data_IF_658532772627
#
_entry.id   IF_658532772627
#
_cell.length_a   1.000
_cell.length_b   1.000
_cell.length_c   1.000
_cell.angle_alpha   90.00
_cell.angle_beta   90.00
_cell.angle_gamma   90.00
#
_symmetry.space_group_name_H-M   'P 1'
#
loop_
_entity.id
_entity.type
_entity.pdbx_description
1 polymer ?
#
# COMPACT_ATOMS: atom_id res chain seq x y z
N UNK A 1 72.48 4.22 -16.28
CA UNK A 1 72.45 5.27 -14.94
C UNK A 1 71.80 3.76 -14.15
N UNK A 2 72.69 3.36 -13.34
CA UNK A 2 72.06 2.65 -11.59
C UNK A 2 71.32 3.23 -10.78
N UNK A 3 70.01 3.06 -11.01
CA UNK A 3 69.50 4.08 -9.55
C UNK A 3 70.03 2.70 -7.88
N UNK A 4 70.42 3.38 -7.30
CA UNK A 4 70.60 2.89 -6.31
C UNK A 4 69.37 2.55 -5.18
N UNK A 5 69.34 1.21 -4.50
CA UNK A 5 68.16 1.26 -3.89
C UNK A 5 67.85 1.77 -3.13
N UNK A 6 66.55 2.60 -2.64
CA UNK A 6 66.34 2.87 -1.21
C UNK A 6 67.16 2.33 0.10
N UNK A 7 67.39 2.98 0.52
CA UNK A 7 68.19 2.32 2.08
C UNK A 7 67.00 1.92 3.09
N UNK A 8 67.20 0.63 3.44
CA UNK A 8 66.22 -0.30 4.22
C UNK A 8 65.43 0.49 4.96
N UNK A 9 66.28 1.91 5.15
CA UNK A 9 65.64 2.80 7.32
C UNK A 9 63.63 3.32 6.01
N UNK A 10 64.23 3.84 4.98
CA UNK A 10 63.27 4.31 3.90
C UNK A 10 61.85 3.51 3.69
N UNK A 11 62.44 1.80 3.52
CA UNK A 11 61.33 1.42 3.15
C UNK A 11 60.56 0.56 4.93
N UNK A 12 61.30 0.54 6.03
CA UNK A 12 60.50 -0.21 7.22
C UNK A 12 59.96 1.33 7.35
N UNK A 13 60.15 2.68 7.55
CA UNK A 13 59.84 3.58 7.62
C UNK A 13 57.85 3.25 6.57
N UNK A 14 57.97 3.61 5.80
CA UNK A 14 56.48 3.34 4.65
C UNK A 14 55.84 2.45 5.33
N UNK A 15 56.57 1.35 5.51
CA UNK A 15 55.53 0.18 6.04
C UNK A 15 54.71 0.40 6.99
N UNK A 16 55.54 0.70 7.68
CA UNK A 16 55.03 0.94 9.31
C UNK A 16 53.60 2.15 9.18
N UNK A 17 54.16 3.06 8.63
CA UNK A 17 52.84 4.09 8.46
C UNK A 17 51.99 3.50 7.39
N UNK A 18 51.76 3.18 6.38
CA UNK A 18 51.01 1.74 5.47
C UNK A 18 50.14 1.24 6.84
N UNK A 19 51.03 0.35 7.93
CA UNK A 19 50.20 -0.24 8.33
C UNK A 19 49.21 0.80 9.68
N UNK A 20 49.22 1.72 10.00
CA UNK A 20 49.31 2.06 10.77
C UNK A 20 48.04 2.47 10.06
N UNK A 21 48.21 3.10 8.76
CA UNK A 21 46.89 4.21 8.39
C UNK A 21 45.66 2.55 8.39
N UNK A 22 46.11 1.68 7.86
CA UNK A 22 45.23 0.53 7.46
C UNK A 22 44.32 0.60 8.98
N UNK A 23 45.23 -0.18 10.26
CA UNK A 23 44.57 -0.09 11.62
C UNK A 23 43.60 1.01 11.93
N UNK A 24 44.19 2.42 11.70
CA UNK A 24 43.37 3.27 11.98
C UNK A 24 42.15 3.13 10.96
N UNK A 25 41.88 2.87 9.82
CA UNK A 25 40.82 2.78 9.14
C UNK A 25 39.94 1.85 9.59
N UNK A 26 40.27 0.15 9.91
CA UNK A 26 39.54 -0.63 9.77
C UNK A 26 39.03 -0.24 11.44
N UNK A 27 39.65 0.17 12.50
CA UNK A 27 38.85 0.84 14.03
C UNK A 27 37.78 2.03 13.48
N UNK A 28 38.17 2.84 12.51
CA UNK A 28 37.20 4.24 12.32
C UNK A 28 35.38 3.20 11.43
N UNK A 29 35.62 2.26 10.77
CA UNK A 29 34.66 1.23 9.96
C UNK A 29 34.42 0.41 11.31
N UNK A 30 34.65 -0.40 11.65
CA UNK A 30 34.24 -0.75 12.94
C UNK A 30 33.47 -0.32 14.17
N UNK A 31 33.70 1.01 13.92
CA UNK A 31 33.30 1.91 15.19
C UNK A 31 31.95 2.75 14.62
N UNK A 32 31.76 2.53 13.48
CA UNK A 32 30.55 2.95 12.73
C UNK A 32 29.69 1.76 12.42
N UNK A 33 30.16 0.65 11.85
CA UNK A 33 29.39 -0.21 12.15
C UNK A 33 28.66 -0.30 13.22
N UNK A 34 29.35 -0.61 14.72
CA UNK A 34 28.94 -1.07 16.14
C UNK A 34 28.30 0.42 16.98
N UNK A 35 27.85 1.37 15.94
CA UNK A 35 26.91 2.77 16.50
C UNK A 35 25.64 2.30 16.26
N UNK A 36 24.80 1.45 17.59
CA UNK A 36 23.51 1.61 17.96
C UNK A 36 23.01 2.42 17.49
N UNK A 37 21.98 2.19 16.65
CA UNK A 37 21.05 3.15 15.85
C UNK A 37 20.43 4.05 17.18
N UNK A 38 19.82 4.87 17.13
CA UNK A 38 18.70 5.57 19.18
C UNK A 38 17.84 4.19 18.82
N UNK A 39 17.13 3.99 19.68
CA UNK A 39 16.10 3.26 19.87
C UNK A 39 15.09 3.62 19.84
N UNK A 40 14.25 3.83 18.41
CA UNK A 40 13.23 4.57 18.39
C UNK A 40 12.11 3.64 19.56
N UNK A 41 12.08 4.22 20.55
CA UNK A 41 11.62 3.81 21.42
C UNK A 41 9.95 3.63 21.21
N UNK A 42 9.51 2.69 20.82
CA UNK A 42 7.76 2.00 19.88
C UNK A 42 7.13 2.59 21.22
N UNK A 43 5.84 3.13 20.80
CA UNK A 43 5.10 3.41 22.00
C UNK A 43 4.79 2.29 22.70
N UNK A 44 4.65 1.82 23.91
CA UNK A 44 4.00 0.46 24.35
C UNK A 44 2.56 0.68 24.40
N UNK A 45 2.02 0.13 23.46
CA UNK A 45 0.65 0.23 22.46
C UNK A 45 -0.23 -0.11 24.52
N UNK A 46 -0.85 1.00 25.22
CA UNK A 46 -1.83 0.40 25.84
C UNK A 46 -2.62 0.16 25.71
N UNK A 47 -3.30 -1.06 25.86
CA UNK A 47 -4.82 -1.37 24.98
C UNK A 47 -5.63 -0.71 26.77
N UNK A 48 -5.94 0.66 26.07
CA UNK A 48 -7.01 1.07 26.97
C UNK A 48 -8.26 0.30 26.41
N UNK A 49 -8.77 -0.70 27.00
CA UNK A 49 -10.21 -1.24 27.08
C UNK A 49 -11.39 0.01 26.92
N UNK A 50 -12.34 -0.13 25.83
CA UNK A 50 -13.42 0.81 25.88
C UNK A 50 -14.19 0.76 26.94
N UNK A 51 -14.85 1.67 27.92
CA UNK A 51 -15.21 2.04 28.88
C UNK A 51 -16.62 1.34 28.37
N UNK A 52 -17.28 0.68 29.39
CA UNK A 52 -18.94 0.43 28.45
C UNK A 52 -19.45 1.14 27.76
N UNK A 53 -20.15 1.11 26.73
CA UNK A 53 -20.67 1.91 25.81
C UNK A 53 -22.27 1.30 26.40
N UNK A 54 -22.71 2.45 27.30
CA UNK A 54 -24.49 1.92 27.75
C UNK A 54 -25.57 1.99 26.34
N UNK A 55 -25.76 0.77 26.90
CA UNK A 55 -26.72 0.22 25.57
C UNK A 55 -27.75 1.30 25.88
N UNK A 56 -28.09 2.32 24.57
CA UNK A 56 -29.48 2.86 24.35
C UNK A 56 -30.16 1.87 24.08
N UNK A 57 -31.64 2.16 24.70
CA UNK A 57 -32.96 1.76 24.59
C UNK A 57 -33.46 1.32 23.42
N UNK A 58 -34.25 0.17 22.53
CA UNK A 58 -34.32 -0.04 21.42
C UNK A 58 -36.19 0.42 21.05
N UNK A 59 -36.61 1.71 20.52
CA UNK A 59 -38.04 1.67 20.53
C UNK A 59 -38.53 0.47 19.76
N UNK A 60 -39.53 0.02 20.71
CA UNK A 60 -40.67 -0.89 20.35
C UNK A 60 -41.77 -0.68 19.41
N UNK A 61 -42.12 -0.45 18.56
CA UNK A 61 -43.30 -0.45 17.42
C UNK A 61 -44.31 -1.57 17.14
N UNK A 62 -45.27 -1.50 17.93
CA UNK A 62 -46.66 -2.33 17.86
C UNK A 62 -47.20 -2.37 16.54
N UNK A 63 -47.69 -3.59 16.69
CA UNK A 63 -48.76 -3.54 15.00
C UNK A 63 -50.13 -3.03 15.52
N UNK A 64 -50.18 -2.08 14.47
CA UNK A 64 -51.58 -1.88 14.25
C UNK A 64 -52.32 -1.83 12.35
N UNK A 65 -53.14 -2.58 12.35
CA UNK A 65 -53.72 -2.35 11.37
C UNK A 65 -54.54 -1.58 9.98
N UNK A 66 -54.94 -2.40 9.15
CA UNK A 66 -54.94 -2.06 7.66
C UNK A 66 -56.09 -0.66 7.71
N UNK A 67 -56.37 0.28 6.26
CA UNK A 67 -57.05 0.40 5.73
C UNK A 67 -56.80 1.82 4.73
N UNK A 68 -57.36 1.91 3.69
CA UNK A 68 -57.58 2.72 2.30
C UNK A 68 -56.65 3.54 2.08
N UNK A 69 -56.80 3.68 0.37
CA UNK A 69 -56.05 4.30 -0.67
C UNK A 69 -56.57 5.74 -0.79
N UNK A 70 -56.23 6.61 -1.02
CA UNK A 70 -56.97 7.66 -2.10
C UNK A 70 -55.93 8.02 -3.20
N UNK A 71 -56.84 7.78 -4.31
CA UNK A 71 -57.41 8.40 -5.56
C UNK A 71 -55.94 9.20 -6.42
N UNK A 72 -55.57 9.04 -7.32
CA UNK A 72 -54.82 9.88 -7.87
C UNK A 72 -55.37 11.24 -8.98
N UNK A 73 -54.59 12.29 -8.46
CA UNK A 73 -54.78 13.97 -9.15
C UNK A 73 -53.45 14.57 -9.04
N UNK A 74 -52.70 15.14 -10.10
CA UNK A 74 -52.64 16.61 -10.17
C UNK A 74 -50.64 16.84 -9.37
N UNK A 75 -49.67 16.92 -10.47
CA UNK A 75 -48.80 17.26 -10.14
C UNK A 75 -47.61 16.40 -9.63
N UNK A 76 -46.25 16.04 -10.98
CA UNK A 76 -45.44 15.09 -10.38
C UNK A 76 -44.61 16.00 -9.33
N UNK A 77 -44.55 16.04 -7.68
CA UNK A 77 -43.78 16.80 -7.16
C UNK A 77 -42.43 16.92 -7.75
N UNK A 78 -41.68 17.90 -8.10
CA UNK A 78 -40.03 17.93 -8.59
C UNK A 78 -39.00 17.14 -7.70
N UNK A 79 -38.78 16.27 -8.08
CA UNK A 79 -37.34 15.52 -7.34
C UNK A 79 -37.20 16.54 -6.22
N UNK A 80 -36.76 15.97 -4.98
CA UNK A 80 -35.90 17.27 -3.27
C UNK A 80 -34.95 16.89 -3.99
N UNK A 81 -34.34 18.18 -4.59
CA UNK A 81 -33.20 18.33 -4.86
C UNK A 81 -32.43 18.67 -3.57
N UNK A 82 -32.24 17.64 -2.74
CA UNK A 82 -31.83 17.75 -1.43
C UNK A 82 -31.93 16.25 -0.85
N UNK A 83 -31.70 15.12 -1.60
CA UNK A 83 -31.83 13.94 -0.57
C UNK A 83 -31.41 13.65 0.27
N UNK A 84 -31.43 12.82 0.83
CA UNK A 84 -31.03 11.83 2.33
C UNK A 84 -29.56 12.22 2.21
N UNK A 85 -28.74 12.49 1.29
CA UNK A 85 -26.87 12.11 0.99
C UNK A 85 -26.99 13.94 0.93
N UNK A 86 -27.43 14.87 1.27
CA UNK A 86 -27.38 16.07 0.98
C UNK A 86 -25.63 16.56 1.69
N UNK A 87 -24.45 17.11 1.49
CA UNK A 87 -23.41 17.35 1.40
C UNK A 87 -24.13 18.01 3.59
N UNK A 88 -24.76 18.71 3.54
CA UNK A 88 -25.08 19.01 4.70
C UNK A 88 -25.41 18.01 6.01
N UNK A 89 -26.32 16.51 5.36
CA UNK A 89 -26.84 15.87 5.82
C UNK A 89 -25.21 15.21 6.47
N UNK A 90 -24.61 14.56 5.76
CA UNK A 90 -23.27 14.23 5.65
C UNK A 90 -22.37 14.65 6.89
N UNK A 91 -22.10 16.22 6.59
CA UNK A 91 -21.65 16.39 7.64
C UNK A 91 -22.12 16.39 9.22
N UNK A 92 -23.26 16.65 9.20
CA UNK A 92 -24.43 16.42 10.14
C UNK A 92 -24.14 14.83 11.19
N UNK A 93 -23.82 13.99 9.94
CA UNK A 93 -23.79 12.40 10.42
C UNK A 93 -22.06 12.22 11.63
N UNK A 94 -21.07 13.31 10.07
CA UNK A 94 -19.79 12.68 10.48
C UNK A 94 -19.81 13.50 12.16
N UNK A 95 -20.54 14.60 11.87
CA UNK A 95 -20.29 15.29 13.92
C UNK A 95 -20.79 14.72 14.92
N UNK A 96 -22.04 13.52 14.50
CA UNK A 96 -22.47 12.59 15.67
C UNK A 96 -21.69 11.48 15.95
N UNK A 97 -20.67 10.83 15.05
CA UNK A 97 -20.17 10.04 14.50
C UNK A 97 -19.34 10.38 16.22
N UNK A 98 -18.66 8.67 16.38
CA UNK A 98 -17.51 8.60 17.30
C UNK A 98 -16.82 7.97 16.17
N UNK A 99 -15.58 7.77 15.79
CA UNK A 99 -14.68 7.74 14.45
C UNK A 99 -13.25 6.85 15.73
N UNK A 100 -12.57 5.67 15.41
CA UNK A 100 -11.48 5.46 15.75
C UNK A 100 -10.77 4.97 14.38
N UNK A 101 -9.60 4.91 14.81
CA UNK A 101 -8.58 4.62 13.67
C UNK A 101 -8.42 2.98 13.93
N UNK A 102 -8.16 2.41 12.53
CA UNK A 102 -8.18 0.97 12.20
C UNK A 102 -6.86 0.91 11.67
N UNK A 103 -6.01 -0.33 11.71
CA UNK A 103 -5.01 -1.03 10.57
C UNK A 103 -5.35 -0.69 9.20
N UNK A 104 -4.54 -0.31 8.49
CA UNK A 104 -4.41 -0.10 7.06
C UNK A 104 -4.75 -1.31 6.10
N UNK A 105 -3.90 -2.70 6.90
CA UNK A 105 -3.90 -3.88 6.40
C UNK A 105 -3.93 -4.39 7.54
N UNK A 106 -4.89 -5.74 6.91
CA UNK A 106 -4.19 -7.14 7.57
C UNK A 106 -2.69 -7.25 8.03
N UNK A 107 -2.73 -8.26 9.12
CA UNK A 107 -1.09 -8.69 9.74
C UNK A 107 -0.06 -9.27 8.69
N UNK A 108 -0.89 -10.16 7.73
CA UNK A 108 -0.63 -10.97 6.55
C UNK A 108 0.03 -10.13 5.26
N UNK A 109 -0.82 -9.33 5.22
CA UNK A 109 -0.93 -8.12 3.87
C UNK A 109 0.65 -7.10 4.15
N UNK A 110 0.10 -6.73 5.75
CA UNK A 110 1.59 -5.91 6.33
C UNK A 110 2.96 -6.72 5.86
N UNK A 111 3.11 -7.96 6.25
CA UNK A 111 4.44 -8.66 6.27
C UNK A 111 4.65 -8.72 4.90
N UNK A 112 3.75 -8.38 3.80
CA UNK A 112 4.42 -8.87 2.23
C UNK A 112 4.28 -7.51 2.15
N UNK A 113 3.44 -6.48 2.87
CA UNK A 113 4.24 -4.95 2.57
C UNK A 113 5.67 -4.40 3.02
N UNK A 114 6.14 -5.01 3.36
CA UNK A 114 6.93 -4.60 4.34
C UNK A 114 8.37 -5.17 3.43
N UNK A 115 7.83 -6.35 3.04
CA UNK A 115 8.98 -7.07 2.05
C UNK A 115 9.48 -6.85 0.82
N UNK A 116 7.70 -6.00 0.39
CA UNK A 116 7.92 -5.49 -1.14
C UNK A 116 8.70 -3.98 -1.18
N UNK A 117 8.36 -3.17 0.28
CA UNK A 117 9.06 -1.80 0.57
C UNK A 117 10.46 -2.03 0.62
N UNK A 118 10.85 -2.72 1.27
CA UNK A 118 12.48 -3.69 1.49
C UNK A 118 13.22 -3.72 -0.30
N UNK A 119 12.24 -4.33 -1.01
CA UNK A 119 12.90 -4.71 -2.34
C UNK A 119 12.72 -3.39 -3.21
N UNK A 120 12.00 -2.54 -3.34
CA UNK A 120 11.91 -1.42 -3.82
C UNK A 120 12.48 -0.39 -3.23
N UNK A 121 12.74 -0.43 -2.25
CA UNK A 121 14.11 0.24 -2.14
C UNK A 121 15.39 -0.07 -1.94
N UNK A 122 15.62 -0.93 -2.10
CA UNK A 122 17.10 -1.82 -2.29
C UNK A 122 17.15 -2.10 -4.29
N UNK A 123 16.45 -2.32 -4.99
CA UNK A 123 16.50 -2.30 -6.44
C UNK A 123 16.23 -1.68 -7.19
N UNK A 124 14.75 -0.73 -6.76
CA UNK A 124 14.48 0.28 -7.57
C UNK A 124 14.11 1.59 -7.20
N UNK A 125 15.48 2.53 -7.15
CA UNK A 125 15.61 3.51 -6.72
C UNK A 125 14.53 4.57 -7.11
N UNK A 126 14.11 5.26 -6.58
CA UNK A 126 13.09 6.16 -6.82
C UNK A 126 12.01 6.05 -7.02
N UNK A 127 11.68 4.76 -7.37
CA UNK A 127 9.85 4.03 -6.94
C UNK A 127 9.35 3.86 -5.89
N UNK A 128 8.24 4.34 -5.52
CA UNK A 128 7.46 4.15 -4.23
C UNK A 128 6.68 3.22 -4.32
N UNK A 129 6.51 2.85 -2.57
CA UNK A 129 5.01 1.65 -2.67
C UNK A 129 3.79 2.54 -1.94
N UNK A 130 3.10 2.10 -2.79
CA UNK A 130 1.54 2.61 -1.85
C UNK A 130 0.84 1.67 -1.14
N UNK A 131 0.14 1.72 0.15
CA UNK A 131 -0.83 0.85 0.10
C UNK A 131 -2.42 0.81 -0.21
N UNK A 132 -3.22 0.06 -0.05
CA UNK A 132 -4.99 0.74 -0.25
C UNK A 132 -4.69 1.44 -1.40
N UNK A 133 -4.87 1.50 -2.46
CA UNK A 133 -4.34 2.76 -3.14
C UNK A 133 -5.84 2.16 -4.04
N UNK A 134 -6.77 3.46 -4.04
CA UNK A 134 -7.83 3.69 -5.30
C UNK A 134 -7.67 3.44 -6.93
N UNK A 135 -8.54 2.60 -7.29
CA UNK A 135 -8.19 2.16 -8.93
C UNK A 135 -8.52 3.51 -9.33
N UNK A 136 -9.70 4.21 -9.13
CA UNK A 136 -9.94 5.61 -9.71
C UNK A 136 -8.53 6.48 -9.47
N UNK A 137 -7.89 6.60 -8.80
CA UNK A 137 -6.88 7.32 -8.71
C UNK A 137 -5.71 7.52 -9.70
N UNK A 138 -5.88 5.75 -10.08
CA UNK A 138 -4.47 5.38 -11.01
C UNK A 138 -5.25 4.94 -12.72
N UNK A 139 -6.23 4.42 -13.03
CA UNK A 139 -6.99 4.41 -14.34
C UNK A 139 -8.02 5.16 -14.30
N UNK A 140 -8.02 5.81 -16.04
CA UNK A 140 -9.06 6.58 -16.54
C UNK A 140 -9.84 5.69 -17.67
N UNK A 141 -11.13 6.39 -17.89
CA UNK A 141 -11.81 5.30 -18.67
C UNK A 141 -12.80 6.99 -18.95
N UNK A 142 -12.83 6.89 -20.85
CA UNK A 142 -14.33 7.94 -21.56
C UNK A 142 -15.56 6.85 -21.28
N UNK A 143 -15.12 5.71 -21.14
CA UNK A 143 -16.41 4.84 -20.87
C UNK A 143 -16.77 5.03 -19.40
N UNK A 144 -17.93 5.87 -18.82
CA UNK A 144 -18.32 6.49 -17.71
C UNK A 144 -18.66 5.47 -16.47
N UNK A 145 -19.40 3.97 -17.73
CA UNK A 145 -20.42 2.90 -16.85
C UNK A 145 -18.96 1.92 -16.42
N UNK A 146 -18.16 1.74 -17.09
CA UNK A 146 -16.44 1.45 -16.90
C UNK A 146 -15.75 2.00 -15.54
N UNK A 147 -16.07 3.24 -15.66
CA UNK A 147 -15.11 3.86 -14.82
C UNK A 147 -15.77 3.92 -13.41
N UNK A 148 -17.44 3.76 -13.64
CA UNK A 148 -17.72 3.37 -12.20
C UNK A 148 -17.61 2.61 -11.36
N UNK A 149 -17.70 1.67 -12.19
CA UNK A 149 -17.39 0.32 -12.30
C UNK A 149 -15.54 0.16 -11.42
N UNK A 150 -15.51 0.65 -11.45
CA UNK A 150 -13.76 0.34 -10.98
C UNK A 150 -13.44 1.20 -10.28
N UNK A 151 -13.84 2.85 -10.21
CA UNK A 151 -13.42 3.72 -9.40
C UNK A 151 -13.51 3.97 -7.75
N UNK A 152 -14.53 2.75 -7.27
CA UNK A 152 -14.36 2.16 -5.28
C UNK A 152 -13.70 1.32 -5.35
N UNK A 153 -12.90 0.13 -6.22
CA UNK A 153 -11.99 -0.64 -6.14
C UNK A 153 -10.34 0.13 -5.91
N UNK A 154 -10.22 -0.97 -4.96
CA UNK A 154 -8.87 -0.91 -4.22
C UNK A 154 -7.68 -1.68 -4.58
N UNK A 155 -6.68 -1.76 -5.09
CA UNK A 155 -5.37 -2.25 -5.20
C UNK A 155 -4.91 -2.51 -3.61
N UNK A 156 -4.09 -3.90 -3.38
CA UNK A 156 -3.77 -3.76 -1.73
C UNK A 156 -2.55 -2.87 -2.17
N UNK A 157 -0.99 -3.33 -2.96
CA UNK A 157 -0.10 -2.32 -3.00
C UNK A 157 -0.14 -1.67 -4.28
N UNK A 158 0.70 -0.39 -4.74
CA UNK A 158 0.89 -0.44 -6.01
C UNK A 158 2.56 0.28 -5.79
N UNK A 159 3.71 -0.32 -6.83
CA UNK A 159 4.41 0.20 -7.38
C UNK A 159 4.53 1.88 -8.06
N UNK A 160 4.74 2.84 -7.84
CA UNK A 160 4.56 4.30 -8.60
C UNK A 160 6.51 4.16 -9.30
N UNK A 161 6.42 4.29 -10.47
CA UNK A 161 7.86 4.41 -11.15
C UNK A 161 8.56 5.42 -10.90
N UNK A 162 9.39 6.09 -11.51
CA UNK A 162 10.00 7.08 -10.93
C UNK A 162 9.38 8.65 -12.14
N UNK A 163 8.48 7.93 -12.77
CA UNK A 163 8.03 9.01 -13.65
C UNK A 163 6.41 9.15 -13.35
N UNK A 164 5.99 9.07 -12.27
CA UNK A 164 4.77 9.11 -11.28
C UNK A 164 3.88 8.27 -11.53
N UNK A 165 3.82 7.49 -12.55
CA UNK A 165 2.56 6.39 -12.84
C UNK A 165 3.47 5.10 -12.36
N UNK A 166 1.91 4.34 -12.68
CA UNK A 166 1.74 2.77 -12.17
C UNK A 166 2.27 2.47 -12.87
N UNK A 167 3.54 1.41 -12.16
CA UNK A 167 4.43 0.77 -12.44
C UNK A 167 4.03 -0.71 -12.47
N UNK A 168 3.57 -1.29 -11.22
CA UNK A 168 2.97 -2.57 -11.16
C UNK A 168 2.03 -2.13 -9.83
N UNK A 169 1.10 -3.29 -9.78
CA UNK A 169 0.05 -3.24 -8.97
C UNK A 169 0.30 -4.73 -8.83
N UNK A 170 0.07 -4.80 -6.99
CA UNK A 170 -0.05 -6.46 -6.09
C UNK A 170 -0.87 -6.36 -5.58
N UNK A 171 -1.68 -7.67 -5.01
CA UNK A 171 -3.13 -8.32 -4.37
C UNK A 171 -2.24 -9.28 -3.85
N UNK A 172 -2.74 -9.43 -2.18
CA UNK A 172 -2.38 -10.27 -1.46
C UNK A 172 -3.62 -11.07 -1.45
N UNK A 173 -3.38 -12.59 -1.94
CA UNK A 173 -5.08 -13.72 -1.40
C UNK A 173 -5.03 -14.30 -0.54
N UNK A 174 -5.74 -13.46 0.28
CA UNK A 174 -5.80 -13.95 1.89
C UNK A 174 -6.41 -15.44 1.94
N UNK A 175 -6.22 -15.86 3.11
CA UNK A 175 -6.93 -17.54 3.36
C UNK A 175 -8.49 -17.37 3.67
N UNK A 176 -8.96 -16.24 3.38
CA UNK A 176 -10.56 -15.98 3.37
C UNK A 176 -10.79 -16.48 2.36
N UNK A 177 -12.08 -17.75 2.87
CA UNK A 177 -13.29 -18.82 2.17
C UNK A 177 -13.24 -17.28 0.69
N UNK A 178 -12.96 -18.26 -0.35
CA UNK A 178 -14.06 -18.13 -1.81
C UNK A 178 -15.70 -18.05 -1.47
N UNK A 179 -16.22 -17.12 -0.71
CA UNK A 179 -17.50 -17.12 -1.20
C UNK A 179 -18.20 -15.93 -1.82
N UNK A 180 -18.97 -16.54 -2.86
CA UNK A 180 -19.38 -15.00 -3.68
C UNK A 180 -18.76 -14.71 -4.90
N UNK A 181 -19.10 -13.15 -5.34
CA UNK A 181 -18.42 -12.19 -6.14
C UNK A 181 -16.95 -12.22 -6.10
N UNK A 182 -16.43 -12.67 -5.45
CA UNK A 182 -14.71 -12.43 -4.98
C UNK A 182 -13.88 -12.81 -6.16
N UNK A 183 -14.24 -14.23 -6.97
CA UNK A 183 -13.72 -14.10 -8.30
C UNK A 183 -13.84 -13.06 -9.96
N UNK A 184 -15.42 -12.36 -9.52
CA UNK A 184 -15.39 -11.79 -10.32
C UNK A 184 -15.18 -10.33 -10.10
N UNK A 185 -15.04 -10.05 -8.97
CA UNK A 185 -14.14 -8.69 -8.69
C UNK A 185 -13.15 -9.06 -8.78
N UNK A 186 -12.29 -9.83 -8.93
CA UNK A 186 -10.73 -10.00 -9.26
C UNK A 186 -10.45 -10.14 -10.46
N UNK A 187 -11.42 -10.50 -11.51
CA UNK A 187 -11.41 -10.38 -12.79
C UNK A 187 -11.39 -9.25 -13.32
N UNK A 188 -12.67 -8.30 -12.92
CA UNK A 188 -12.60 -7.25 -13.12
C UNK A 188 -11.40 -5.99 -13.02
N UNK A 189 -11.15 -6.44 -11.81
CA UNK A 189 -9.55 -5.98 -11.60
C UNK A 189 -8.28 -5.49 -12.54
N UNK A 190 -8.40 -7.55 -12.76
CA UNK A 190 -7.29 -7.66 -13.58
C UNK A 190 -7.86 -7.16 -14.49
N UNK A 191 -8.84 -7.42 -15.57
CA UNK A 191 -9.09 -6.81 -17.15
C UNK A 191 -8.79 -5.28 -17.28
N UNK A 192 -9.05 -4.81 -15.28
CA UNK A 192 -8.92 -3.01 -16.25
C UNK A 192 -7.47 -2.74 -15.81
N UNK A 193 -6.62 -3.32 -15.16
CA UNK A 193 -5.20 -3.17 -15.19
C UNK A 193 -4.27 -3.35 -16.40
N UNK A 194 -4.77 -4.70 -17.19
CA UNK A 194 -4.20 -5.50 -18.44
C UNK A 194 -4.57 -4.49 -19.61
N UNK A 195 -6.00 -4.10 -19.55
CA UNK A 195 -6.18 -2.83 -20.52
C UNK A 195 -5.37 -1.05 -20.00
N UNK A 196 -4.95 -1.03 -19.11
CA UNK A 196 -4.29 0.28 -18.77
C UNK A 196 -2.44 -0.39 -18.90
N UNK A 197 -2.33 -1.15 -19.30
CA UNK A 197 -0.98 -1.53 -19.77
C UNK A 197 -0.22 -1.72 -17.91
N UNK A 198 -0.88 -2.41 -17.21
CA UNK A 198 -0.27 -1.81 -15.46
C UNK A 198 -0.16 -3.72 -15.19
N UNK A 199 0.87 -3.66 -15.14
CA UNK A 199 1.15 -5.52 -14.76
C UNK A 199 0.54 -5.80 -13.12
N UNK A 200 0.03 -7.10 -12.99
CA UNK A 200 -0.72 -7.42 -11.57
C UNK A 200 0.26 -8.47 -11.15
N UNK A 201 0.37 -8.48 -9.89
CA UNK A 201 1.27 -9.34 -9.01
C UNK A 201 0.35 -10.37 -7.90
N UNK A 202 -0.38 -11.12 -7.90
CA UNK A 202 -0.89 -11.90 -6.89
C UNK A 202 0.14 -12.94 -5.95
N UNK A 203 -0.02 -12.30 -5.23
CA UNK A 203 0.91 -13.25 -3.72
C UNK A 203 -0.04 -13.74 -3.09
N UNK A 204 0.36 -15.46 -2.70
CA UNK A 204 -0.46 -16.33 -2.11
C UNK A 204 0.22 -16.35 -1.14
N UNK A 205 -0.08 -16.97 0.23
CA UNK A 205 -0.06 -17.12 1.82
C UNK A 205 1.32 -18.44 1.75
N UNK A 206 0.85 -19.08 0.57
CA UNK A 206 2.14 -20.03 0.47
C UNK A 206 3.72 -19.76 -0.10
N UNK A 207 3.52 -18.31 -0.87
CA UNK A 207 4.37 -18.21 -1.53
C UNK A 207 5.91 -17.66 -0.73
N UNK A 208 6.97 -18.02 -0.68
CA UNK A 208 7.98 -17.51 -0.03
C UNK A 208 8.71 -16.43 -0.38
N UNK A 209 8.87 -15.36 0.51
CA UNK A 209 10.07 -14.46 0.07
C UNK A 209 10.71 -14.68 -1.08
N UNK A 210 11.56 -15.79 -1.50
CA UNK A 210 12.23 -15.20 -2.79
C UNK A 210 11.17 -15.38 -4.16
N UNK A 211 10.02 -15.82 -3.91
CA UNK A 211 9.19 -16.17 -4.85
C UNK A 211 8.33 -15.15 -4.96
N UNK A 212 7.91 -14.40 -4.01
CA UNK A 212 7.27 -12.83 -4.19
C UNK A 212 8.56 -12.02 -4.09
N UNK A 213 9.45 -11.59 -4.56
CA UNK A 213 10.25 -10.99 -4.86
C UNK A 213 11.05 -11.36 -6.34
N UNK A 214 10.74 -12.59 -6.80
CA UNK A 214 10.96 -12.65 -8.16
C UNK A 214 9.69 -12.65 -8.69
N UNK A 215 8.28 -12.62 -8.26
CA UNK A 215 7.17 -12.06 -9.15
C UNK A 215 7.71 -10.78 -9.54
N UNK A 216 7.57 -9.98 -8.80
CA UNK A 216 7.56 -8.47 -8.54
C UNK A 216 8.80 -8.33 -9.62
N UNK A 217 10.54 -8.77 -9.37
CA UNK A 217 11.46 -8.21 -10.44
C UNK A 217 10.79 -8.57 -11.62
N UNK A 218 10.34 -9.59 -11.99
CA UNK A 218 9.80 -9.79 -13.30
C UNK A 218 8.69 -9.01 -14.17
N UNK A 219 7.51 -8.78 -13.59
CA UNK A 219 6.87 -7.84 -13.88
C UNK A 219 7.47 -6.60 -13.55
N UNK A 220 8.03 -6.06 -13.12
CA UNK A 220 9.15 -4.93 -12.91
C UNK A 220 9.36 -4.58 -14.59
N UNK A 221 10.14 -5.92 -14.60
CA UNK A 221 11.10 -6.22 -16.24
C UNK A 221 10.13 -5.73 -17.46
N UNK A 222 8.51 -6.63 -17.38
CA UNK A 222 7.46 -6.72 -18.23
C UNK A 222 7.17 -5.35 -18.47
N UNK A 223 7.28 -4.09 -17.49
CA UNK A 223 6.95 -2.85 -17.54
C UNK A 223 7.87 -1.70 -18.28
N UNK A 224 9.27 -2.09 -17.99
CA UNK A 224 10.15 -1.65 -19.08
C UNK A 224 10.12 -1.62 -20.46
N UNK A 225 9.74 -3.01 -20.48
CA UNK A 225 9.92 -3.52 -21.77
C UNK A 225 8.68 -3.01 -22.59
N UNK A 226 7.36 -2.88 -21.93
CA UNK A 226 6.61 -2.08 -22.96
C UNK A 226 6.89 -0.72 -23.29
N UNK A 227 7.51 -0.33 -22.11
CA UNK A 227 7.69 1.27 -22.08
C UNK A 227 8.89 1.83 -23.28
N UNK A 228 9.56 0.93 -23.51
CA UNK A 228 10.42 0.77 -25.01
C UNK A 228 9.92 0.35 -26.10
N UNK A 229 8.66 0.19 -25.91
CA UNK A 229 8.48 -0.52 -27.27
C UNK A 229 7.20 0.80 -28.08
N UNK A 230 6.99 1.64 -27.21
CA UNK A 230 5.96 2.75 -27.71
C UNK A 230 6.47 3.96 -27.49
#
# INVERSE_FOLDING_TARGET
>A
MSESPPPLAVVVLALSLGVGLLIGLVRTVRALRLRPLPSLSLPRWRRRAPAAAARAPRPTTTKATRKASPEKTGSSPAKPRGGFWSVANQLTWVRAAAFSSKPVMNKSEYQVFLLIEQLVQKRYRGCRLFAQTSLGEILGSSDQQAFKSINSKRIDMLIMGTDGYPAVAIEYQGTGHYQGDAEIRDAIKREALERAGIPLVEIFPQDRTGAIEDKVIKAMKKKRGRAANH
#
